data_IF_613065138777
#
_entry.id   IF_613065138777
#
_cell.length_a   1.000
_cell.length_b   1.000
_cell.length_c   1.000
_cell.angle_alpha   90.00
_cell.angle_beta   90.00
_cell.angle_gamma   90.00
#
_symmetry.space_group_name_H-M   'P 1'
#
loop_
_entity.id
_entity.type
_entity.pdbx_description
1 polymer ?
#
# COMPACT_ATOMS: atom_id res chain seq x y z
N UNK A 1 20.33 12.72 8.33
CA UNK A 1 20.79 11.65 7.17
C UNK A 1 20.56 10.32 7.93
N UNK A 2 18.67 9.81 7.31
CA UNK A 2 18.50 8.15 7.78
C UNK A 2 19.03 7.74 6.70
N UNK A 3 20.10 6.54 6.91
CA UNK A 3 20.51 5.93 6.69
C UNK A 3 19.42 4.50 6.76
N UNK A 4 18.47 4.61 5.90
CA UNK A 4 17.35 3.08 5.90
C UNK A 4 18.67 2.05 4.60
N UNK A 5 18.93 1.67 5.22
CA UNK A 5 19.18 0.01 4.93
C UNK A 5 18.27 0.17 3.69
N UNK A 6 18.53 -0.24 2.73
CA UNK A 6 17.53 -0.91 1.28
C UNK A 6 16.56 -2.50 1.60
N UNK A 7 15.89 -1.79 2.02
CA UNK A 7 14.50 -2.92 2.35
C UNK A 7 13.91 -2.91 1.56
N UNK A 8 13.73 -3.94 0.52
CA UNK A 8 12.69 -4.54 -0.49
C UNK A 8 11.54 -5.43 0.09
N UNK A 9 10.35 -5.07 0.27
CA UNK A 9 8.96 -5.58 0.69
C UNK A 9 8.23 -5.91 -0.38
N UNK A 10 8.33 -6.87 -1.08
CA UNK A 10 7.10 -7.65 -1.93
C UNK A 10 5.41 -7.68 -1.31
N UNK A 11 5.04 -7.11 -1.55
CA UNK A 11 3.70 -7.07 -1.30
C UNK A 11 3.21 -7.81 -2.35
N UNK A 12 1.96 -8.81 -1.94
CA UNK A 12 0.86 -9.79 -2.72
C UNK A 12 -0.22 -9.79 -1.96
N UNK A 13 -1.20 -9.27 -2.61
CA UNK A 13 -2.34 -9.50 -2.23
C UNK A 13 -3.11 -10.18 -2.62
N UNK A 14 -3.78 -10.64 -2.06
CA UNK A 14 -4.78 -11.91 -2.18
C UNK A 14 -6.06 -12.02 -1.93
N UNK A 15 -7.31 -12.84 -2.66
CA UNK A 15 -8.40 -13.04 -1.88
C UNK A 15 -8.32 -13.48 -0.59
N UNK A 16 -8.94 -13.39 0.19
CA UNK A 16 -9.29 -14.31 1.41
C UNK A 16 -8.94 -15.41 2.22
N UNK A 17 -9.71 -16.22 0.90
CA UNK A 17 -9.86 -17.67 1.17
C UNK A 17 -8.42 -18.34 0.17
N UNK A 18 -7.73 -17.72 -0.35
CA UNK A 18 -6.81 -18.12 -1.20
C UNK A 18 -5.27 -17.57 -0.32
N UNK A 19 -5.41 -17.09 0.82
CA UNK A 19 -4.63 -16.59 1.05
C UNK A 19 -3.71 -17.43 1.76
N UNK A 20 -3.70 -18.60 2.31
CA UNK A 20 -3.19 -19.69 3.41
C UNK A 20 -2.11 -20.30 1.96
N UNK A 21 -3.12 -20.83 0.68
CA UNK A 21 -2.87 -21.24 -0.25
C UNK A 21 -1.53 -20.99 -0.84
N UNK A 22 -1.31 -19.61 -1.10
CA UNK A 22 -0.64 -18.81 -1.66
C UNK A 22 0.75 -18.53 -0.81
N UNK A 23 0.19 -18.69 0.67
CA UNK A 23 1.78 -18.77 1.50
C UNK A 23 2.60 -19.87 1.80
N UNK A 24 1.77 -21.07 1.47
CA UNK A 24 2.25 -22.32 1.54
C UNK A 24 3.01 -22.44 0.04
N UNK A 25 2.36 -22.11 -0.77
CA UNK A 25 3.48 -22.22 -2.24
C UNK A 25 4.36 -21.66 -2.36
N UNK A 26 4.91 -20.00 -1.81
CA UNK A 26 5.71 -19.31 -1.52
C UNK A 26 6.62 -19.38 -0.84
N UNK A 27 6.47 -20.53 0.36
CA UNK A 27 6.86 -21.10 1.37
C UNK A 27 8.04 -22.15 0.82
N UNK A 28 7.19 -22.75 -0.25
CA UNK A 28 8.28 -23.56 -0.85
C UNK A 28 9.56 -23.30 -1.59
N UNK A 29 9.59 -22.08 -1.77
CA UNK A 29 10.55 -21.34 -2.79
C UNK A 29 11.51 -20.05 -1.78
N UNK A 30 10.57 -19.64 -0.37
CA UNK A 30 11.58 -18.42 0.19
C UNK A 30 11.60 -18.14 1.24
N UNK A 31 12.23 -18.36 1.72
CA UNK A 31 12.69 -18.36 3.14
C UNK A 31 11.95 -17.70 4.15
N UNK A 32 11.60 -15.98 3.86
CA UNK A 32 11.34 -14.41 4.28
C UNK A 32 9.86 -14.27 3.47
N UNK A 33 8.58 -15.25 4.46
CA UNK A 33 7.34 -15.12 3.32
C UNK A 33 6.69 -14.75 4.69
N UNK A 34 5.97 -13.87 5.08
CA UNK A 34 4.82 -13.69 6.03
C UNK A 34 3.49 -13.45 5.62
N UNK A 35 2.26 -13.59 6.38
CA UNK A 35 0.65 -13.65 6.01
C UNK A 35 0.30 -12.93 6.88
N UNK A 36 -0.23 -12.08 6.50
CA UNK A 36 -1.09 -10.89 7.19
C UNK A 36 -0.28 -10.60 8.43
N UNK A 37 0.93 -9.90 8.27
CA UNK A 37 1.36 -9.85 9.54
C UNK A 37 1.15 -9.11 10.21
N UNK A 38 0.76 -9.23 11.99
CA UNK A 38 0.61 -7.98 12.72
C UNK A 38 1.49 -7.13 13.04
N UNK A 39 1.54 -6.07 14.05
CA UNK A 39 2.78 -4.85 13.99
C UNK A 39 3.93 -5.37 14.33
N UNK A 40 3.42 -6.01 15.95
CA UNK A 40 4.58 -6.88 16.46
C UNK A 40 5.71 -7.86 15.63
N UNK A 41 5.14 -8.71 14.81
CA UNK A 41 5.60 -9.56 13.84
C UNK A 41 6.84 -8.81 12.71
N UNK A 42 5.68 -7.56 12.85
CA UNK A 42 6.75 -6.63 11.60
C UNK A 42 7.64 -6.11 11.51
N UNK A 43 7.76 -5.87 13.24
CA UNK A 43 8.55 -5.13 14.12
C UNK A 43 9.73 -5.66 14.52
N UNK A 44 9.48 -7.03 15.05
CA UNK A 44 10.57 -7.42 15.79
C UNK A 44 11.38 -8.73 14.41
N UNK A 45 10.83 -8.71 13.50
CA UNK A 45 11.00 -10.28 12.43
C UNK A 45 11.00 -8.76 11.43
N UNK A 46 9.99 -8.81 10.43
CA UNK A 46 10.32 -7.89 8.96
C UNK A 46 10.78 -7.58 8.89
N UNK A 47 11.45 -6.36 9.81
CA UNK A 47 12.31 -5.59 10.00
C UNK A 47 13.52 -5.41 9.46
N UNK A 48 14.10 -6.69 10.14
CA UNK A 48 15.35 -7.33 10.71
C UNK A 48 15.72 -7.70 8.70
N UNK A 49 14.82 -8.22 8.09
CA UNK A 49 15.24 -8.72 6.92
C UNK A 49 15.37 -7.57 5.57
N UNK A 50 16.37 -7.93 4.78
CA UNK A 50 16.37 -6.72 3.58
C UNK A 50 15.50 -6.88 2.60
N UNK A 51 14.77 -8.38 2.47
CA UNK A 51 14.16 -9.11 1.31
C UNK A 51 13.11 -9.90 1.85
N UNK A 52 11.76 -9.48 1.86
CA UNK A 52 10.59 -9.92 2.23
C UNK A 52 9.94 -10.17 1.63
N UNK A 53 8.93 -11.22 1.46
CA UNK A 53 7.20 -11.48 0.67
C UNK A 53 5.90 -11.30 2.08
N UNK A 54 6.13 -10.14 1.84
CA UNK A 54 4.19 -9.94 2.86
C UNK A 54 2.77 -10.73 1.84
N UNK A 55 2.38 -11.31 2.38
CA UNK A 55 0.94 -11.75 1.86
C UNK A 55 -0.22 -11.21 2.35
N UNK A 56 -1.07 -10.11 2.22
CA UNK A 56 -1.92 -9.96 2.94
C UNK A 56 -3.08 -9.75 2.19
N UNK A 57 -4.72 -9.96 2.63
CA UNK A 57 -5.84 -10.00 2.02
C UNK A 57 -6.44 -8.63 1.46
N UNK A 58 -6.67 -8.84 0.05
CA UNK A 58 -7.23 -7.89 -0.67
C UNK A 58 -8.43 -7.52 0.19
N UNK A 59 -8.24 -6.06 -0.32
CA UNK A 59 -9.28 -5.21 0.34
C UNK A 59 -10.57 -5.49 -0.85
N UNK A 60 -11.78 -5.37 -1.06
CA UNK A 60 -13.27 -5.78 -2.14
C UNK A 60 -12.88 -4.64 -2.35
N UNK A 61 -13.36 -4.40 -3.74
CA UNK A 61 -13.26 -3.43 -4.89
C UNK A 61 -11.79 -2.63 -4.66
N UNK A 62 -11.06 -3.26 -4.10
CA UNK A 62 -9.69 -2.85 -4.30
C UNK A 62 -9.54 -1.98 -5.66
N UNK A 63 -8.76 -0.64 -6.33
CA UNK A 63 -8.68 -0.21 -7.08
C UNK A 63 -7.26 -0.66 -7.96
N UNK A 64 -7.35 -1.58 -9.07
CA UNK A 64 -6.45 -2.52 -9.82
C UNK A 64 -6.48 -2.12 -11.23
N UNK A 65 -5.41 -2.26 -11.98
CA UNK A 65 -4.99 -2.11 -12.98
C UNK A 65 -4.18 -3.25 -13.87
N UNK A 66 -4.45 -3.59 -15.03
CA UNK A 66 -4.26 -4.86 -15.91
C UNK A 66 -2.85 -4.84 -16.58
N UNK A 67 -1.44 -4.66 -16.13
CA UNK A 67 -0.37 -4.92 -17.13
C UNK A 67 -0.02 -5.89 -17.92
N UNK A 68 0.02 -6.24 -18.75
CA UNK A 68 0.94 -7.89 -19.07
C UNK A 68 0.12 -8.59 -18.64
N UNK A 69 -0.92 -8.50 -18.44
CA UNK A 69 -2.01 -9.92 -17.56
C UNK A 69 -1.83 -9.54 -16.31
N UNK A 70 -1.23 -8.93 -15.70
CA UNK A 70 -0.81 -8.77 -13.88
C UNK A 70 -1.57 -7.88 -13.68
N UNK A 71 -2.16 -7.95 -12.67
CA UNK A 71 -2.98 -6.80 -11.84
C UNK A 71 -2.18 -6.27 -11.21
N UNK A 72 -1.55 -4.88 -11.09
CA UNK A 72 -0.85 -3.90 -10.06
C UNK A 72 -2.32 -3.02 -9.64
N UNK A 73 -1.92 -2.52 -8.40
CA UNK A 73 -2.60 -1.28 -7.35
C UNK A 73 -2.51 -0.03 -8.62
N UNK A 74 -3.29 0.29 -8.50
CA UNK A 74 -3.72 2.09 -9.46
C UNK A 74 -2.42 2.63 -8.09
N UNK A 75 -2.47 4.67 -8.98
CA UNK A 75 -2.25 5.10 -8.26
C UNK A 75 -2.92 5.70 -6.83
N UNK A 76 -3.94 5.69 -7.35
CA UNK A 76 -5.33 5.93 -6.27
C UNK A 76 -4.94 5.13 -5.16
N UNK A 77 -4.79 3.60 -5.06
CA UNK A 77 -4.72 2.76 -4.21
C UNK A 77 -3.42 3.21 -3.18
N UNK A 78 -2.70 3.08 -4.03
CA UNK A 78 -1.32 3.63 -3.61
C UNK A 78 -1.18 4.62 -2.17
N UNK A 79 -1.76 5.93 -2.64
CA UNK A 79 -2.22 6.42 -2.08
C UNK A 79 -2.53 6.81 -0.84
N UNK A 80 -3.80 6.30 -0.75
CA UNK A 80 -4.79 5.41 0.37
C UNK A 80 -3.88 4.92 1.07
N UNK A 81 -3.34 3.50 0.74
CA UNK A 81 -2.87 2.63 1.52
C UNK A 81 -1.54 3.73 2.19
N UNK A 82 -0.28 4.06 1.57
CA UNK A 82 -0.04 4.61 2.60
C UNK A 82 -0.68 6.20 3.69
N UNK A 83 -1.71 6.64 3.10
CA UNK A 83 -2.69 7.63 3.91
C UNK A 83 -2.52 6.97 5.39
N UNK A 84 -3.44 5.53 5.50
CA UNK A 84 -3.75 4.95 6.37
C UNK A 84 -2.30 4.45 7.33
N UNK A 85 -1.30 3.87 6.68
CA UNK A 85 0.02 4.41 7.11
C UNK A 85 0.50 3.09 8.38
N UNK A 86 -0.57 1.79 7.71
CA UNK A 86 -0.20 0.43 8.13
C UNK A 86 1.73 0.40 8.68
N UNK A 87 2.22 -0.68 8.87
CA UNK A 87 3.79 -0.57 9.17
C UNK A 87 4.04 -1.14 8.15
N UNK A 88 3.54 -1.66 7.21
CA UNK A 88 4.83 -1.95 5.75
C UNK A 88 4.35 -0.43 4.90
N UNK A 89 4.22 0.54 5.71
CA UNK A 89 4.05 1.86 4.66
C UNK A 89 4.67 3.24 5.77
N UNK A 90 4.94 2.42 7.18
CA UNK A 90 5.88 3.24 8.14
C UNK A 90 6.69 3.85 7.33
N UNK A 91 7.33 3.49 6.96
CA UNK A 91 8.72 4.21 5.95
C UNK A 91 8.82 5.52 5.02
N UNK A 92 6.93 5.60 4.59
CA UNK A 92 6.84 6.37 3.59
C UNK A 92 6.15 7.74 4.23
N UNK A 93 5.68 7.42 5.74
CA UNK A 93 4.95 8.57 6.14
C UNK A 93 5.71 10.27 6.79
N UNK A 94 7.45 9.70 6.46
CA UNK A 94 7.99 11.25 6.27
C UNK A 94 7.79 11.98 5.50
N UNK A 95 7.64 10.80 4.52
CA UNK A 95 7.59 11.77 3.03
C UNK A 95 6.29 11.98 2.42
N UNK A 96 5.25 11.77 3.22
CA UNK A 96 3.83 11.33 2.31
C UNK A 96 3.09 12.89 2.03
N UNK A 97 3.41 13.81 2.60
CA UNK A 97 2.86 15.16 2.34
C UNK A 97 3.32 15.30 0.49
N UNK A 98 4.67 15.22 0.38
CA UNK A 98 5.69 15.18 -1.03
C UNK A 98 5.08 14.68 -1.98
N UNK A 99 4.81 13.35 -1.56
CA UNK A 99 4.24 12.13 -2.12
C UNK A 99 3.44 12.53 -2.85
N UNK A 100 2.47 12.57 -1.48
CA UNK A 100 0.73 12.96 -2.19
C UNK A 100 0.80 14.28 -3.07
N UNK A 101 1.48 15.60 -3.00
CA UNK A 101 1.70 16.54 -3.70
C UNK A 101 2.32 16.29 -4.84
N UNK A 102 2.98 15.32 -5.11
CA UNK A 102 3.83 15.30 -6.70
C UNK A 102 3.25 14.50 -7.24
N UNK A 103 2.14 13.40 -6.56
CA UNK A 103 1.29 12.60 -7.42
C UNK A 103 -0.39 13.59 -8.30
N UNK A 104 -0.64 14.47 -7.07
CA UNK A 104 -1.58 15.53 -7.45
C UNK A 104 -0.87 16.03 -9.12
N UNK A 105 0.24 16.70 -8.58
CA UNK A 105 0.58 17.95 -9.64
C UNK A 105 1.08 16.77 -11.04
N UNK A 106 1.60 15.56 -11.13
CA UNK A 106 2.13 15.07 -12.12
C UNK A 106 1.21 13.89 -12.70
N UNK A 107 0.40 13.35 -11.87
CA UNK A 107 -0.83 12.17 -12.60
C UNK A 107 -1.80 12.62 -12.56
N UNK A 108 -2.89 12.42 -13.52
CA UNK A 108 -4.25 12.26 -13.47
C UNK A 108 -4.84 11.38 -12.50
N UNK A 109 -5.24 11.93 -11.28
CA UNK A 109 -5.95 11.08 -10.30
C UNK A 109 -7.53 11.37 -10.43
N UNK A 110 -7.64 9.90 -10.48
CA UNK A 110 -9.40 9.74 -10.33
C UNK A 110 -10.04 9.87 -9.09
N UNK A 111 -10.81 11.15 -8.71
CA UNK A 111 -11.09 11.26 -7.77
C UNK A 111 -11.98 10.09 -7.17
N UNK A 112 -13.21 9.53 -8.02
CA UNK A 112 -14.25 8.63 -7.58
C UNK A 112 -13.49 7.35 -7.21
N UNK A 113 -12.61 7.17 -7.94
CA UNK A 113 -11.73 5.58 -7.63
C UNK A 113 -11.12 6.14 -6.05
N UNK A 114 -10.66 6.83 -5.89
CA UNK A 114 -9.93 7.38 -4.47
C UNK A 114 -10.32 7.47 -3.38
N UNK A 115 -12.15 8.22 -3.65
CA UNK A 115 -12.72 8.00 -2.72
C UNK A 115 -13.55 6.75 -1.94
N UNK A 116 -13.74 5.81 -3.40
CA UNK A 116 -14.93 4.90 -3.20
C UNK A 116 -13.77 3.52 -2.33
N UNK A 117 -12.62 3.80 -2.36
CA UNK A 117 -11.46 2.85 -1.70
C UNK A 117 -10.85 3.96 -0.36
N UNK A 118 -10.95 5.00 -0.15
CA UNK A 118 -11.09 5.31 0.87
C UNK A 118 -11.81 5.35 1.89
N UNK A 119 -13.30 5.22 1.51
CA UNK A 119 -14.31 4.92 2.52
C UNK A 119 -14.11 3.26 2.77
N UNK A 120 -13.84 2.08 1.94
CA UNK A 120 -13.46 0.83 2.31
C UNK A 120 -12.82 0.39 3.31
N UNK A 121 -11.17 1.60 3.31
CA UNK A 121 -10.67 1.83 4.14
C UNK A 121 -10.50 2.31 5.33
N UNK A 122 -12.13 3.57 5.42
CA UNK A 122 -12.29 4.24 6.77
C UNK A 122 -11.54 5.53 6.81
N UNK A 123 -11.23 5.70 5.65
CA UNK A 123 -10.05 7.06 6.06
C UNK A 123 -10.60 8.39 5.15
N UNK A 124 -11.78 8.20 4.93
CA UNK A 124 -12.76 9.43 3.34
C UNK A 124 -12.40 10.12 4.01
N UNK A 125 -12.91 10.38 5.13
CA UNK A 125 -12.40 12.41 5.65
C UNK A 125 -11.28 12.93 5.44
N UNK A 126 -10.47 12.12 5.73
CA UNK A 126 -8.74 12.35 5.76
C UNK A 126 -8.76 12.85 4.42
N UNK A 127 -9.24 11.75 3.37
CA UNK A 127 -9.26 12.28 1.82
C UNK A 127 -9.78 13.15 1.20
N UNK A 128 -11.02 13.75 2.06
CA UNK A 128 -11.61 14.87 1.38
C UNK A 128 -10.75 16.43 1.92
N UNK A 129 -10.03 15.98 2.73
CA UNK A 129 -9.41 17.24 3.60
C UNK A 129 -8.13 17.43 2.11
N UNK A 130 -7.87 16.22 1.87
CA UNK A 130 -6.69 16.38 0.83
C UNK A 130 -6.86 16.55 -0.58
N UNK A 131 -8.05 16.14 -0.86
CA UNK A 131 -8.73 17.31 -2.03
C UNK A 131 -9.03 18.28 -1.95
N UNK A 132 -9.44 19.05 -0.87
CA UNK A 132 -9.88 20.31 -0.62
C UNK A 132 -8.20 20.86 -0.63
N UNK A 133 -7.50 20.69 -0.24
CA UNK A 133 -5.94 20.88 0.09
C UNK A 133 -5.58 21.41 -1.63
N UNK A 134 -5.70 20.29 -2.22
CA UNK A 134 -4.97 20.07 -3.53
C UNK A 134 -5.74 20.51 -4.58
N UNK A 135 -7.35 20.52 -4.46
CA UNK A 135 -7.80 21.59 -5.06
C UNK A 135 -7.93 22.87 -5.47
N UNK A 136 -7.00 23.31 -4.31
CA UNK A 136 -7.45 24.89 -4.60
C UNK A 136 -5.92 24.97 -4.97
N UNK A 137 -5.61 24.58 -5.63
CA UNK A 137 -3.82 24.93 -6.60
C UNK A 137 -3.99 24.20 -8.09
N UNK A 138 -5.43 24.35 -8.85
CA UNK A 138 -5.60 24.08 -9.89
C UNK A 138 -6.62 25.63 -9.90
N UNK A 139 -6.56 27.06 -9.99
CA UNK A 139 -6.94 28.11 -10.39
C UNK A 139 -5.79 28.93 -10.44
#
# INVERSE_FOLDING_TARGET
>A
MVHQAFKRYYIIEVEKDAAESVFYKLTEKNKNVFLNPQKEIFNKYIANYNETVIIISMISESPLEKIKKISIPTLEKLLIDCLVGDEIFATQQNDLDYIVQTAFERYNINPAKMRRYANRRNIKDKVENIFIKYSANII
#
